data_IF_099895628087
#
_entry.id   IF_099895628087
#
_cell.length_a   1.000
_cell.length_b   1.000
_cell.length_c   1.000
_cell.angle_alpha   90.00
_cell.angle_beta   90.00
_cell.angle_gamma   90.00
#
_symmetry.space_group_name_H-M   'P 1'
#
loop_
_entity.id
_entity.type
_entity.pdbx_description
1 polymer ?
#
# COMPACT_ATOMS: atom_id res chain seq x y z
N UNK A 1 -2.58 -13.55 5.85
CA UNK A 1 -1.22 -14.01 5.37
C UNK A 1 -0.12 -13.27 6.63
N UNK A 2 1.17 -13.96 6.57
CA UNK A 2 1.77 -13.77 7.72
C UNK A 2 2.92 -12.67 7.47
N UNK A 3 3.63 -11.48 8.21
CA UNK A 3 4.31 -10.96 7.52
C UNK A 3 5.85 -10.84 7.43
N UNK A 4 6.28 -10.65 6.54
CA UNK A 4 7.75 -10.90 6.44
C UNK A 4 8.61 -10.99 6.99
N UNK A 5 9.55 -12.06 7.43
CA UNK A 5 10.34 -12.07 8.54
C UNK A 5 11.73 -11.06 7.94
N UNK A 6 12.47 -9.74 7.95
CA UNK A 6 12.87 -8.51 7.30
C UNK A 6 13.31 -8.10 8.63
N UNK A 7 14.74 -7.10 8.79
CA UNK A 7 14.65 -6.34 9.30
C UNK A 7 13.98 -5.06 8.97
N UNK A 8 13.93 -4.28 9.70
CA UNK A 8 13.06 -2.94 9.30
C UNK A 8 13.37 -2.13 7.85
N UNK A 9 14.92 -1.86 8.15
CA UNK A 9 15.55 -1.41 7.44
C UNK A 9 15.19 -1.90 5.68
N UNK A 10 15.54 -3.37 5.67
CA UNK A 10 15.42 -4.08 4.86
C UNK A 10 13.66 -4.19 3.99
N UNK A 11 12.92 -4.30 5.26
CA UNK A 11 11.56 -4.50 4.85
C UNK A 11 11.44 -3.15 4.66
N UNK A 12 11.49 -2.09 4.75
CA UNK A 12 11.07 -0.44 4.43
C UNK A 12 11.70 -0.28 3.00
N UNK A 13 12.35 -0.47 2.19
CA UNK A 13 13.34 -0.91 0.88
C UNK A 13 12.31 -1.58 0.24
N UNK A 14 11.93 -3.07 1.12
CA UNK A 14 10.98 -3.55 -0.22
C UNK A 14 9.14 -3.00 -0.23
N UNK A 15 9.01 -2.22 0.79
CA UNK A 15 7.71 -1.43 0.42
C UNK A 15 8.08 -0.22 -0.17
N UNK A 16 8.81 0.25 -0.22
CA UNK A 16 9.20 1.64 -1.13
C UNK A 16 8.83 1.20 -2.87
N UNK A 17 9.49 -0.23 -2.55
CA UNK A 17 10.01 -0.61 -4.15
C UNK A 17 8.35 -1.38 -4.69
N UNK A 18 7.71 -2.38 -3.93
CA UNK A 18 6.18 -2.27 -4.76
C UNK A 18 5.36 -1.46 -4.46
N UNK A 19 5.53 0.27 -3.53
CA UNK A 19 4.88 1.28 -4.24
C UNK A 19 5.14 1.60 -5.52
N UNK A 20 6.53 1.44 -6.10
CA UNK A 20 6.31 2.05 -7.68
C UNK A 20 5.96 0.72 -8.71
N UNK A 21 6.01 -0.65 -8.52
CA UNK A 21 5.24 -1.94 -8.75
C UNK A 21 3.96 -1.45 -9.03
N UNK A 22 3.40 -1.04 -7.83
CA UNK A 22 1.56 -1.56 -7.47
C UNK A 22 1.11 -0.11 -8.17
N UNK A 23 1.78 1.07 -8.50
CA UNK A 23 1.49 2.21 -9.52
C UNK A 23 1.48 1.87 -10.87
N UNK A 24 2.83 1.05 -11.52
CA UNK A 24 2.83 0.08 -12.57
C UNK A 24 1.56 -0.52 -13.46
N UNK A 25 1.55 -1.56 -12.16
CA UNK A 25 0.36 -2.41 -12.53
C UNK A 25 -1.05 -1.64 -12.40
N UNK A 26 -1.61 -0.63 -11.64
CA UNK A 26 -2.29 0.17 -11.78
C UNK A 26 -2.40 0.80 -13.22
N UNK A 27 -1.22 1.17 -13.77
CA UNK A 27 -1.31 1.56 -15.52
C UNK A 27 -1.43 0.57 -16.19
N UNK A 28 -0.89 -0.64 -15.83
CA UNK A 28 -1.06 -1.77 -17.17
C UNK A 28 -2.74 -1.92 -16.94
N UNK A 29 -3.50 -2.25 -15.64
CA UNK A 29 -4.49 -2.43 -15.83
C UNK A 29 -5.35 -1.34 -16.75
N UNK A 30 -5.28 0.06 -16.42
CA UNK A 30 -5.66 1.15 -17.28
C UNK A 30 -5.56 0.62 -18.67
N UNK A 31 -4.48 0.86 -18.86
CA UNK A 31 -4.42 0.49 -21.09
C UNK A 31 -4.77 -0.43 -21.22
N UNK A 32 -5.08 -2.16 -20.36
CA UNK A 32 -5.79 -3.47 -20.72
C UNK A 32 -7.37 -2.51 -20.86
N UNK A 33 -8.01 -1.86 -20.20
CA UNK A 33 -9.37 -1.28 -20.12
C UNK A 33 -9.67 -0.47 -21.46
N UNK A 34 -8.66 0.09 -21.53
CA UNK A 34 -8.39 0.74 -22.96
C UNK A 34 -8.58 0.05 -24.37
N UNK A 35 -8.23 -1.03 -23.71
CA UNK A 35 -7.65 -1.96 -25.10
C UNK A 35 -8.98 -3.30 -25.30
N UNK A 36 -10.02 -2.68 -24.03
CA UNK A 36 -10.89 -4.06 -24.41
C UNK A 36 -10.33 -5.65 -23.59
N UNK A 37 -8.97 -5.65 -23.08
CA UNK A 37 -8.64 -6.85 -22.83
C UNK A 37 -9.17 -6.97 -21.52
N UNK A 38 -10.56 -7.22 -20.85
CA UNK A 38 -10.98 -7.46 -19.68
C UNK A 38 -10.35 -8.74 -18.75
N UNK A 39 -9.88 -9.49 -19.47
CA UNK A 39 -9.65 -10.76 -18.65
C UNK A 39 -7.88 -10.60 -18.09
N UNK A 40 -7.15 -9.67 -19.35
CA UNK A 40 -5.54 -9.44 -18.70
C UNK A 40 -5.66 -7.91 -17.51
N UNK A 41 -6.81 -7.32 -17.70
CA UNK A 41 -6.94 -6.73 -16.82
C UNK A 41 -7.52 -6.13 -15.34
N UNK A 42 -8.39 -7.91 -15.36
CA UNK A 42 -8.55 -8.64 -14.77
C UNK A 42 -7.51 -9.06 -13.44
N UNK A 43 -6.80 -10.00 -13.89
CA UNK A 43 -5.82 -11.31 -13.80
C UNK A 43 -4.93 -10.16 -12.96
N UNK A 44 -4.36 -9.17 -13.32
CA UNK A 44 -3.19 -7.83 -13.18
C UNK A 44 -4.05 -7.40 -11.78
N UNK A 45 -5.21 -7.18 -11.29
CA UNK A 45 -6.18 -6.56 -10.31
C UNK A 45 -5.95 -7.98 -9.31
N UNK A 46 -6.03 -9.02 -9.81
CA UNK A 46 -6.15 -9.99 -8.82
C UNK A 46 -4.61 -10.40 -7.85
N UNK A 47 -3.77 -9.78 -8.88
CA UNK A 47 -2.36 -9.81 -8.43
C UNK A 47 -2.05 -8.47 -7.81
N UNK A 48 -2.29 -7.80 -8.13
CA UNK A 48 -2.35 -6.20 -7.74
C UNK A 48 -2.87 -6.51 -6.33
N UNK A 49 -4.33 -6.85 -5.69
CA UNK A 49 -4.76 -7.10 -4.63
C UNK A 49 -3.36 -7.39 -3.86
N UNK A 50 -3.13 -9.10 -4.35
CA UNK A 50 -2.63 -9.99 -3.45
C UNK A 50 -1.63 -9.18 -2.03
N UNK A 51 -0.49 -8.40 -3.70
CA UNK A 51 0.47 -7.55 -3.65
C UNK A 51 0.16 -6.15 -2.10
N UNK A 52 -1.07 -5.63 -2.70
CA UNK A 52 -1.28 -4.57 -1.45
C UNK A 52 -1.58 -5.14 -0.08
N UNK A 53 -2.20 -6.48 0.11
CA UNK A 53 -2.66 -7.51 0.89
C UNK A 53 -1.51 -7.76 1.73
N UNK A 54 -0.17 -8.10 0.61
CA UNK A 54 0.67 -8.52 1.57
C UNK A 54 1.74 -7.41 2.28
N UNK A 55 1.92 -6.42 1.68
CA UNK A 55 2.03 -5.00 1.51
C UNK A 55 1.60 -4.48 3.17
N UNK A 56 0.27 -4.26 3.45
CA UNK A 56 -0.45 -4.03 4.68
C UNK A 56 0.00 -4.62 5.15
N UNK A 57 -0.31 -5.63 5.38
CA UNK A 57 -0.09 -6.91 6.58
C UNK A 57 1.48 -6.92 7.05
N UNK A 58 2.58 -6.47 6.33
CA UNK A 58 3.57 -5.95 6.73
C UNK A 58 3.96 -4.77 7.75
N UNK A 59 3.28 -3.73 6.97
CA UNK A 59 3.18 -2.38 7.68
C UNK A 59 2.71 -2.30 9.39
N UNK A 60 1.23 -3.16 8.98
CA UNK A 60 0.61 -3.21 10.11
C UNK A 60 1.23 -4.02 11.30
N UNK A 61 1.50 -5.08 11.07
CA UNK A 61 2.69 -5.94 11.80
C UNK A 61 3.45 -5.90 12.18
N UNK A 62 4.53 -5.29 11.58
CA UNK A 62 5.85 -4.64 12.07
C UNK A 62 6.00 -3.36 12.01
N UNK A 63 5.73 -2.37 11.04
CA UNK A 63 5.97 -1.38 11.48
C UNK A 63 4.88 -0.49 12.86
N UNK A 64 4.03 -0.35 12.43
CA UNK A 64 3.28 -0.01 13.16
C UNK A 64 3.31 -0.43 14.63
N UNK A 65 3.89 -2.13 14.48
CA UNK A 65 4.15 -2.22 15.76
C UNK A 65 5.29 -2.15 16.67
N UNK A 66 6.27 -2.05 15.46
CA UNK A 66 7.57 -1.05 16.09
C UNK A 66 7.86 0.34 16.50
N UNK A 67 6.89 0.70 15.71
CA UNK A 67 6.14 2.34 16.16
C UNK A 67 5.97 2.19 17.23
N UNK A 68 4.65 1.79 17.96
CA UNK A 68 4.17 1.52 19.14
C UNK A 68 4.83 0.98 20.14
N UNK A 69 6.08 0.18 20.20
CA UNK A 69 6.94 -0.01 20.94
C UNK A 69 7.61 1.36 21.31
N UNK A 70 8.33 1.98 20.56
CA UNK A 70 9.26 3.23 20.25
C UNK A 70 8.45 4.67 20.96
N UNK A 71 7.66 4.44 20.47
CA UNK A 71 6.84 6.07 20.34
C UNK A 71 5.47 5.63 21.79
N UNK A 72 5.37 4.71 21.82
CA UNK A 72 3.98 4.58 22.13
C UNK A 72 2.94 4.93 21.49
N UNK A 73 1.31 4.77 22.29
CA UNK A 73 0.42 5.28 21.15
C UNK A 73 0.31 6.99 20.91
N UNK A 74 0.37 7.59 21.74
CA UNK A 74 0.45 9.09 21.16
C UNK A 74 1.53 9.22 20.52
N UNK A 75 2.67 9.09 20.70
CA UNK A 75 3.80 8.98 19.49
C UNK A 75 3.66 8.80 18.44
N UNK A 76 2.71 7.74 18.12
CA UNK A 76 2.31 7.42 17.41
C UNK A 76 0.70 7.61 16.57
N UNK A 77 0.13 8.52 16.86
CA UNK A 77 -1.19 9.13 15.93
C UNK A 77 -0.96 9.04 14.53
N UNK A 78 -0.45 10.05 14.07
CA UNK A 78 -0.10 9.69 12.75
C UNK A 78 0.11 8.95 11.93
N UNK A 79 0.57 7.73 12.49
CA UNK A 79 0.76 6.33 11.83
C UNK A 79 -0.41 5.60 11.76
N UNK A 80 -1.39 5.86 12.56
CA UNK A 80 -2.46 4.94 13.40
C UNK A 80 -3.31 5.65 11.69
N UNK A 81 -3.43 7.41 11.70
CA UNK A 81 -4.41 7.86 10.86
C UNK A 81 -3.86 7.53 9.25
N UNK A 82 -2.75 7.57 9.01
CA UNK A 82 -2.23 6.92 7.26
C UNK A 82 -2.63 5.58 7.56
N UNK A 83 -2.58 4.41 8.19
CA UNK A 83 -2.78 2.91 8.27
C UNK A 83 -4.60 2.70 8.27
N UNK A 84 -5.35 3.73 8.63
CA UNK A 84 -6.95 3.50 8.39
C UNK A 84 -7.56 3.64 6.85
N UNK A 85 -6.26 4.64 5.88
CA UNK A 85 -6.83 4.71 4.85
C UNK A 85 -6.43 3.56 4.12
N UNK A 86 -5.91 1.88 4.51
CA UNK A 86 -5.56 0.51 4.16
C UNK A 86 -7.03 0.28 3.59
N UNK A 87 -8.34 0.62 4.97
CA UNK A 87 -9.66 0.01 4.50
C UNK A 87 -10.19 0.79 3.35
N UNK A 88 -10.31 2.37 3.14
CA UNK A 88 -10.71 3.16 1.60
C UNK A 88 -9.76 2.29 0.63
N UNK A 89 -8.60 2.02 0.62
CA UNK A 89 -7.74 1.47 -0.12
C UNK A 89 -8.15 -0.01 -0.94
N UNK A 90 -8.53 -0.94 0.12
CA UNK A 90 -9.48 -2.13 0.01
C UNK A 90 -10.62 -1.95 -1.06
N UNK A 91 -11.60 -0.62 -0.11
CA UNK A 91 -12.82 -0.96 -0.68
C UNK A 91 -12.75 -0.57 -2.15
N UNK A 92 -12.26 0.18 -2.53
CA UNK A 92 -11.52 0.67 -4.14
C UNK A 92 -11.18 -0.16 -4.58
N UNK A 93 -10.47 -0.97 -4.34
CA UNK A 93 -9.97 -2.25 -5.04
C UNK A 93 -11.04 -3.39 -4.86
N UNK A 94 -12.00 -3.74 -4.37
CA UNK A 94 -13.42 -4.24 -4.36
C UNK A 94 -14.21 -3.39 -5.50
N UNK A 95 -14.56 -2.17 -4.95
CA UNK A 95 -15.28 -1.42 -6.45
C UNK A 95 -14.99 -2.19 -7.56
N UNK A 96 -13.57 -1.72 -7.89
CA UNK A 96 -13.11 -1.93 -9.39
C UNK A 96 -12.57 -3.11 -9.43
N UNK A 97 -13.18 -4.27 -9.25
CA UNK A 97 -13.10 -5.82 -9.42
C UNK A 97 -14.45 -6.00 -10.09
N UNK A 98 -15.55 -5.75 -9.09
CA UNK A 98 -17.04 -5.09 -9.50
C UNK A 98 -17.14 -4.66 -10.92
N UNK A 99 -16.62 -3.75 -10.92
CA UNK A 99 -16.30 -2.78 -12.26
C UNK A 99 -15.86 -3.57 -13.70
N UNK A 100 -15.18 -4.42 -13.22
CA UNK A 100 -14.41 -4.99 -14.02
C UNK A 100 -15.37 -6.20 -14.61
N UNK A 101 -15.88 -6.47 -13.32
CA UNK A 101 -17.18 -8.20 -13.49
C UNK A 101 -18.18 -7.65 -14.37
N UNK A 102 -18.71 -6.67 -14.50
CA UNK A 102 -19.65 -6.02 -14.85
C UNK A 102 -19.60 -5.48 -16.24
N UNK A 103 -17.96 -5.48 -16.92
CA UNK A 103 -17.78 -5.05 -18.09
C UNK A 103 -17.88 -3.50 -18.25
N UNK A 104 -17.70 -2.77 -17.24
CA UNK A 104 -18.01 -1.44 -17.48
C UNK A 104 -16.70 -0.77 -16.93
N UNK A 105 -16.64 0.28 -17.26
CA UNK A 105 -15.28 1.85 -17.53
C UNK A 105 -15.62 2.74 -16.55
N UNK A 106 -14.99 2.52 -15.33
CA UNK A 106 -15.04 4.01 -14.56
C UNK A 106 -13.99 4.70 -14.24
N UNK A 107 -14.03 5.43 -15.50
CA UNK A 107 -12.52 6.30 -15.42
C UNK A 107 -12.77 7.12 -14.12
N UNK A 108 -13.14 7.84 -13.47
CA UNK A 108 -13.47 8.66 -12.28
C UNK A 108 -12.86 7.27 -11.13
N UNK A 109 -12.77 6.26 -10.80
CA UNK A 109 -12.61 5.20 -9.97
C UNK A 109 -11.35 5.16 -10.39
N UNK A 110 -10.71 4.72 -11.46
CA UNK A 110 -9.01 4.89 -11.98
C UNK A 110 -8.41 5.89 -10.95
N UNK A 111 -8.85 7.34 -11.35
CA UNK A 111 -8.46 8.18 -10.68
C UNK A 111 -8.59 8.69 -9.39
N UNK A 112 -9.57 8.16 -8.94
CA UNK A 112 -9.77 8.30 -7.29
C UNK A 112 -8.48 7.11 -6.51
N UNK A 113 -8.64 5.46 -7.34
CA UNK A 113 -7.43 4.92 -6.60
C UNK A 113 -5.82 4.94 -6.61
N UNK A 114 -5.89 6.29 -7.83
CA UNK A 114 -4.32 6.70 -8.87
C UNK A 114 -3.87 7.76 -7.33
N UNK A 115 -4.75 8.29 -7.07
CA UNK A 115 -4.82 9.42 -6.11
C UNK A 115 -4.43 9.10 -4.77
N UNK A 116 -5.73 8.01 -4.11
CA UNK A 116 -5.46 8.05 -2.82
C UNK A 116 -4.18 6.57 -2.80
N UNK A 117 -3.58 5.71 -3.92
CA UNK A 117 -2.48 5.59 -3.55
C UNK A 117 -1.20 6.50 -3.43
N UNK A 118 -1.05 6.92 -4.33
CA UNK A 118 -0.21 7.78 -4.54
C UNK A 118 -0.19 9.27 -3.43
N UNK A 119 -1.07 9.47 -2.68
CA UNK A 119 -1.07 10.13 -1.26
C UNK A 119 -0.67 9.52 -0.38
N UNK A 120 -0.99 7.98 -0.43
CA UNK A 120 -0.57 7.18 0.87
C UNK A 120 0.49 7.15 0.68
N UNK A 121 1.25 6.67 0.05
CA UNK A 121 2.51 6.33 -0.13
C UNK A 121 4.04 7.25 -0.31
N UNK A 122 2.96 8.78 -0.56
CA UNK A 122 3.93 9.77 -0.48
C UNK A 122 3.95 10.16 1.23
N UNK A 123 2.92 10.00 1.92
CA UNK A 123 2.82 10.04 3.13
C UNK A 123 3.90 8.78 4.21
N UNK A 124 4.08 7.72 3.71
CA UNK A 124 5.07 6.95 3.87
C UNK A 124 5.98 7.09 3.82
N UNK A 125 6.54 7.55 2.40
CA UNK A 125 7.81 7.81 2.33
C UNK A 125 8.19 8.69 2.92
N UNK A 126 7.40 10.22 2.71
CA UNK A 126 8.38 11.32 2.79
C UNK A 126 8.41 11.63 4.68
N UNK A 127 7.26 11.07 5.63
CA UNK A 127 7.25 11.24 6.80
C UNK A 127 7.09 10.03 7.50
N UNK A 128 6.67 9.15 7.24
CA UNK A 128 6.66 7.89 7.94
C UNK A 128 7.43 6.97 8.47
N UNK A 129 8.03 6.63 7.71
CA UNK A 129 9.49 5.42 7.10
C UNK A 129 10.52 6.23 7.78
N UNK A 130 10.78 7.11 7.15
CA UNK A 130 12.07 8.10 8.09
C UNK A 130 11.77 8.09 9.76
N UNK A 131 10.60 8.49 10.04
CA UNK A 131 10.31 8.80 11.76
C UNK A 131 10.83 7.59 12.35
N UNK A 132 10.55 6.30 11.77
CA UNK A 132 10.26 5.03 12.24
C UNK A 132 11.41 4.20 12.19
N UNK A 133 12.20 4.59 10.92
CA UNK A 133 13.89 4.33 10.64
C UNK A 133 14.56 5.10 11.83
N UNK A 134 14.97 6.43 11.84
CA UNK A 134 15.58 6.96 12.34
C UNK A 134 15.33 6.48 14.49
N UNK A 135 14.05 6.24 14.74
CA UNK A 135 14.51 6.22 16.33
C UNK A 135 14.86 4.25 16.22
N UNK A 136 14.87 3.88 15.39
CA UNK A 136 15.01 2.48 14.98
C UNK A 136 16.37 2.29 15.55
N UNK A 137 16.88 2.95 14.63
CA UNK A 137 18.75 3.33 14.32
C UNK A 137 19.41 3.42 15.86
N UNK A 138 18.98 4.42 16.36
CA UNK A 138 19.21 5.20 17.49
C UNK A 138 19.03 4.16 18.95
N UNK A 139 18.06 3.41 18.74
CA UNK A 139 17.52 2.47 19.75
C UNK A 139 19.09 1.63 19.70
N UNK A 140 19.25 1.07 18.16
CA UNK A 140 20.18 0.10 18.00
C UNK A 140 21.61 0.87 18.92
N UNK A 141 21.91 1.57 18.36
CA UNK A 141 23.34 2.11 18.94
C UNK A 141 23.86 2.66 20.23
N UNK A 142 22.40 2.41 21.15
CA UNK A 142 22.54 2.62 22.67
C UNK A 142 22.63 0.98 22.99
#
# INVERSE_FOLDING_TARGET
MKPRQLDLPQLITILIDEHAISMAKLSRIHNHLLSSDLHRASEILDELKKNISQHIVDEEATILRKALDMFGKEGSKDLIEVFKEHRRIFDLFDRLSRTLEECYQDADLFKEIRRVLSDHYRKEEDELFPKVLRRYIDKRTR
#
